data_IF_503093684428
#
_entry.id   IF_503093684428
#
_cell.length_a   1.000
_cell.length_b   1.000
_cell.length_c   1.000
_cell.angle_alpha   90.00
_cell.angle_beta   90.00
_cell.angle_gamma   90.00
#
_symmetry.space_group_name_H-M   'P 1'
#
loop_
_entity.id
_entity.type
_entity.pdbx_description
1 polymer ?
#
# COMPACT_ATOMS: atom_id res chain seq x y z
N UNK A 1 40.36 8.51 -8.30
CA UNK A 1 39.94 7.22 -7.66
C UNK A 1 38.78 8.28 -6.81
N UNK A 2 39.17 8.90 -5.87
CA UNK A 2 37.53 9.61 -5.41
C UNK A 2 36.13 9.91 -5.92
N UNK A 3 36.65 10.24 -7.36
CA UNK A 3 35.10 9.89 -8.22
C UNK A 3 34.42 8.96 -8.92
N UNK A 4 35.25 7.60 -8.63
CA UNK A 4 35.04 6.49 -8.51
C UNK A 4 34.08 5.63 -7.52
N UNK A 5 35.11 6.00 -6.11
CA UNK A 5 34.23 5.44 -5.04
C UNK A 5 32.49 6.29 -5.24
N UNK A 6 32.53 7.53 -5.56
CA UNK A 6 31.18 8.23 -5.03
C UNK A 6 30.51 7.61 -5.81
N UNK A 7 30.52 6.71 -7.12
CA UNK A 7 29.83 6.29 -8.12
C UNK A 7 29.51 5.27 -7.49
N UNK A 8 30.36 4.51 -7.29
CA UNK A 8 29.82 2.90 -6.48
C UNK A 8 29.02 2.76 -5.22
N UNK A 9 29.39 4.19 -4.75
CA UNK A 9 28.35 4.62 -3.53
C UNK A 9 26.80 4.84 -4.07
N UNK A 10 26.91 5.33 -4.66
CA UNK A 10 25.65 6.04 -5.21
C UNK A 10 24.54 4.78 -6.22
N UNK A 11 25.39 3.91 -6.62
CA UNK A 11 24.78 2.67 -7.27
C UNK A 11 24.86 1.85 -5.93
N UNK A 12 25.28 1.76 -5.14
CA UNK A 12 24.57 0.48 -4.01
C UNK A 12 23.75 1.46 -3.14
N UNK A 13 23.68 2.55 -3.12
CA UNK A 13 22.42 3.29 -2.32
C UNK A 13 20.88 3.04 -3.58
N UNK A 14 21.08 2.77 -4.45
CA UNK A 14 19.93 2.83 -5.63
C UNK A 14 19.46 1.41 -5.57
N UNK A 15 20.68 0.78 -5.37
CA UNK A 15 20.01 -1.25 -5.27
C UNK A 15 19.87 -1.20 -4.20
N UNK A 16 19.85 -0.77 -2.96
CA UNK A 16 19.04 -1.29 -2.03
C UNK A 16 17.36 -0.82 -1.31
N UNK A 17 16.95 0.11 -2.74
CA UNK A 17 15.76 -0.04 -2.46
C UNK A 17 14.80 -1.07 -2.89
N UNK A 18 13.86 -1.66 -2.28
CA UNK A 18 13.06 -2.91 -2.75
C UNK A 18 12.15 -2.23 -4.22
N UNK A 19 12.52 -2.69 -5.40
CA UNK A 19 11.79 -2.53 -6.45
C UNK A 19 10.26 -2.12 -6.08
N UNK A 20 9.67 -1.67 -6.40
CA UNK A 20 7.98 -1.41 -5.95
C UNK A 20 7.25 -1.81 -7.28
N UNK A 21 6.87 -3.27 -6.99
CA UNK A 21 6.19 -3.66 -7.38
C UNK A 21 4.98 -2.59 -7.91
N UNK A 22 5.38 -2.11 -8.83
CA UNK A 22 4.11 -1.22 -9.84
C UNK A 22 2.97 -2.13 -10.40
N UNK A 23 1.45 -2.02 -9.71
CA UNK A 23 0.56 -3.19 -10.07
C UNK A 23 0.31 -1.99 -11.67
N UNK A 24 -0.14 -2.95 -12.54
CA UNK A 24 -0.75 -2.10 -13.81
C UNK A 24 -2.28 -1.27 -13.06
N UNK A 25 -2.91 -0.12 -13.66
CA UNK A 25 -4.10 0.16 -13.16
C UNK A 25 -5.36 -0.56 -13.31
N UNK A 26 -5.43 -1.63 -13.95
CA UNK A 26 -6.49 -2.56 -14.40
C UNK A 26 -6.46 -3.85 -13.69
N UNK A 27 -5.22 -4.27 -13.12
CA UNK A 27 -5.38 -5.38 -12.26
C UNK A 27 -4.55 -4.83 -10.58
N UNK A 28 -5.32 -4.00 -9.69
CA UNK A 28 -5.24 -3.97 -8.77
C UNK A 28 -5.61 -5.29 -7.55
N UNK A 29 -4.49 -5.32 -6.90
CA UNK A 29 -4.39 -6.59 -6.39
C UNK A 29 -5.37 -6.22 -5.05
N UNK A 30 -6.52 -7.10 -4.22
CA UNK A 30 -6.65 -6.74 -3.22
C UNK A 30 -6.69 -7.97 -2.34
N UNK A 31 -6.20 -8.02 -1.19
CA UNK A 31 -6.58 -9.30 0.09
C UNK A 31 -7.78 -9.43 0.18
N UNK A 32 -8.32 -10.86 0.43
CA UNK A 32 -9.44 -11.15 1.04
C UNK A 32 -9.54 -11.71 2.47
N UNK A 33 -10.55 -10.59 3.24
CA UNK A 33 -10.32 -11.01 4.55
C UNK A 33 -11.07 -11.69 4.97
N UNK A 34 -10.93 -12.99 5.59
CA UNK A 34 -11.53 -14.24 6.40
C UNK A 34 -10.69 -14.07 7.35
N UNK A 35 -11.96 -14.14 8.56
CA UNK A 35 -11.87 -14.14 9.93
C UNK A 35 -10.98 -12.46 10.74
N UNK A 36 -10.55 -12.85 11.86
CA UNK A 36 -9.85 -12.04 12.88
C UNK A 36 -8.54 -11.29 11.48
N UNK A 37 -8.38 -10.50 10.91
CA UNK A 37 -7.37 -9.55 10.50
C UNK A 37 -7.27 -8.44 10.79
N UNK A 38 -6.14 -8.21 11.45
CA UNK A 38 -5.80 -6.82 11.91
C UNK A 38 -4.79 -6.29 10.79
N UNK A 39 -5.41 -4.47 10.53
CA UNK A 39 -4.62 -3.91 9.84
C UNK A 39 -3.35 -3.25 11.21
N UNK A 40 -2.18 -3.27 10.26
CA UNK A 40 -0.90 -3.12 11.30
C UNK A 40 -0.25 -1.41 10.90
N UNK A 41 0.31 -0.79 11.73
CA UNK A 41 1.27 0.41 11.38
C UNK A 41 2.57 0.14 11.14
N UNK A 42 3.22 1.01 10.53
CA UNK A 42 4.43 0.43 10.24
C UNK A 42 5.41 -0.04 11.39
N UNK A 43 5.79 0.06 12.43
CA UNK A 43 5.50 -0.14 13.51
C UNK A 43 5.37 -1.70 14.11
N UNK A 44 4.40 -2.29 13.23
CA UNK A 44 3.32 -3.35 13.53
C UNK A 44 2.58 -3.16 15.08
N UNK A 45 1.92 -2.37 15.45
CA UNK A 45 1.00 -2.29 15.85
C UNK A 45 -0.51 -2.25 15.57
N UNK A 46 -1.22 -2.73 16.16
CA UNK A 46 -2.81 -2.88 15.47
C UNK A 46 -3.12 -1.52 15.78
N UNK A 47 -3.98 -1.29 14.25
CA UNK A 47 -5.19 0.24 14.45
C UNK A 47 -6.48 -0.50 14.03
N UNK A 48 -7.04 -1.55 13.23
CA UNK A 48 -8.02 -1.94 13.68
C UNK A 48 -8.50 -3.26 13.25
N UNK A 49 -9.37 -3.81 13.51
CA UNK A 49 -9.94 -5.13 12.83
C UNK A 49 -10.44 -5.02 10.76
N UNK A 50 -10.01 -5.86 9.76
CA UNK A 50 -10.74 -5.51 8.93
C UNK A 50 -11.58 -6.12 8.66
N UNK A 51 -13.02 -6.13 8.24
CA UNK A 51 -14.16 -6.50 8.12
C UNK A 51 -13.92 -7.85 7.20
N UNK A 52 -15.02 -8.80 7.60
CA UNK A 52 -15.27 -9.97 6.98
C UNK A 52 -15.65 -9.61 5.35
N UNK A 53 -15.20 -10.74 4.05
CA UNK A 53 -15.60 -10.18 3.07
C UNK A 53 -14.75 -9.18 2.39
N UNK A 54 -13.76 -8.18 2.82
CA UNK A 54 -13.53 -7.17 2.35
C UNK A 54 -11.90 -7.23 1.78
N UNK A 55 -11.64 -5.80 0.94
CA UNK A 55 -10.67 -6.23 0.17
C UNK A 55 -9.53 -4.93 0.47
N UNK A 56 -8.78 -5.58 1.17
CA UNK A 56 -7.86 -3.77 1.47
C UNK A 56 -6.65 -3.81 0.25
N UNK A 57 -6.62 -3.23 -0.57
CA UNK A 57 -5.91 -2.74 -1.72
C UNK A 57 -4.45 -2.26 -1.48
N UNK A 58 -4.23 -3.75 -2.34
CA UNK A 58 -2.60 -3.88 -1.93
C UNK A 58 -1.49 -2.88 -3.02
N UNK A 59 -0.75 -2.42 -2.21
CA UNK A 59 -0.13 -1.31 -2.84
C UNK A 59 1.16 -1.83 -3.04
N UNK A 60 1.71 -2.53 -1.92
CA UNK A 60 3.37 -3.06 -2.32
C UNK A 60 3.30 -4.85 -1.10
N UNK A 61 4.18 -5.31 -1.63
CA UNK A 61 4.53 -6.69 -0.87
C UNK A 61 6.13 -6.68 -0.04
N UNK A 62 6.35 -7.35 0.83
CA UNK A 62 7.26 -7.93 1.41
C UNK A 62 7.71 -9.55 1.51
N UNK A 63 8.20 -10.65 2.03
CA UNK A 63 8.13 -11.69 2.03
C UNK A 63 7.13 -12.27 3.45
N UNK A 64 6.83 -11.15 3.79
CA UNK A 64 6.34 -11.65 5.81
C UNK A 64 4.69 -10.70 5.34
N UNK A 65 4.57 -9.64 4.55
CA UNK A 65 3.35 -8.73 4.85
C UNK A 65 2.78 -8.37 3.66
N UNK A 66 1.60 -7.96 3.18
CA UNK A 66 0.78 -7.39 2.09
C UNK A 66 0.86 -5.66 2.75
N UNK A 67 1.20 -4.59 1.93
CA UNK A 67 0.96 -3.33 2.30
C UNK A 67 0.03 -2.67 1.92
N UNK A 68 -1.13 -2.54 2.42
CA UNK A 68 -2.58 -2.07 1.71
C UNK A 68 -2.69 -0.98 2.34
N UNK A 69 -4.43 -0.39 1.70
CA UNK A 69 -5.02 0.74 1.83
C UNK A 69 -6.12 0.34 2.02
N UNK A 70 -6.65 1.14 2.91
CA UNK A 70 -8.16 0.10 3.70
C UNK A 70 -9.05 1.84 3.96
N UNK A 71 -10.13 1.91 3.55
CA UNK A 71 -10.79 3.48 4.09
C UNK A 71 -9.71 4.84 3.83
N UNK A 72 -8.49 5.13 3.31
CA UNK A 72 -8.08 5.77 2.72
C UNK A 72 -6.85 5.55 4.25
N UNK A 73 -6.85 4.48 4.98
CA UNK A 73 -5.86 4.43 5.99
C UNK A 73 -4.96 2.92 5.40
N UNK A 74 -3.65 3.27 5.14
CA UNK A 74 -2.41 2.91 4.71
C UNK A 74 -1.79 1.91 5.79
N UNK A 75 -1.66 0.90 6.01
CA UNK A 75 -1.11 -0.26 7.22
C UNK A 75 -0.57 -1.35 6.38
N UNK A 76 0.54 -2.32 7.00
CA UNK A 76 0.58 -3.52 6.21
C UNK A 76 -0.20 -4.84 7.44
N UNK A 77 -0.48 -5.83 6.36
CA UNK A 77 -1.13 -7.42 6.89
C UNK A 77 -0.32 -8.21 6.40
N UNK A 78 0.05 -9.20 7.96
CA UNK A 78 0.44 -10.73 7.34
C UNK A 78 -0.17 -11.41 6.90
N UNK A 79 0.59 -11.74 5.75
CA UNK A 79 0.84 -12.84 4.69
C UNK A 79 0.37 -14.08 5.14
N UNK A 80 0.62 -14.61 6.30
CA UNK A 80 -0.31 -15.74 7.48
C UNK A 80 -1.26 -16.12 7.72
N UNK A 81 -1.99 -14.44 7.65
CA UNK A 81 -3.53 -14.37 7.92
C UNK A 81 -4.55 -14.44 7.15
N UNK A 82 -3.52 -14.44 5.74
CA UNK A 82 -5.05 -13.98 4.23
C UNK A 82 -4.86 -15.35 3.84
N UNK A 83 -5.66 -15.51 3.48
CA UNK A 83 -6.59 -16.86 3.09
C UNK A 83 -6.47 -16.98 1.09
N UNK A 84 -6.22 -15.55 0.90
CA UNK A 84 -6.23 -15.46 -0.51
C UNK A 84 -6.19 -14.13 -0.99
N UNK A 85 -5.59 -14.02 -2.19
CA UNK A 85 -5.82 -12.84 -2.85
C UNK A 85 -6.61 -12.78 -3.99
N UNK A 86 -7.43 -11.62 -4.48
CA UNK A 86 -8.09 -11.27 -5.63
C UNK A 86 -8.50 -9.90 -6.06
N UNK A 87 -9.10 -10.33 -7.71
CA UNK A 87 -8.89 -9.07 -8.39
C UNK A 87 -10.15 -8.13 -7.96
N UNK A 88 -10.68 -6.93 -8.17
CA UNK A 88 -11.61 -6.44 -8.36
C UNK A 88 -11.64 -4.70 -8.85
N UNK A 89 -12.34 -4.26 -9.71
CA UNK A 89 -12.34 -3.01 -9.98
C UNK A 89 -12.88 -2.06 -9.55
N UNK A 90 -13.32 -1.89 -8.40
CA UNK A 90 -13.90 -1.02 -7.10
C UNK A 90 -14.04 -1.88 -6.19
N UNK A 91 -13.14 -1.65 -5.10
CA UNK A 91 -13.84 -2.25 -3.47
C UNK A 91 -14.39 -1.07 -2.84
N UNK A 92 -15.75 -1.41 -2.75
CA UNK A 92 -16.92 -0.53 -1.63
C UNK A 92 -16.22 -0.54 -0.19
N UNK A 93 -15.84 0.57 0.21
CA UNK A 93 -14.92 1.44 1.24
C UNK A 93 -16.09 0.86 2.75
N UNK A 94 -15.94 0.74 3.43
CA UNK A 94 -16.70 0.78 4.65
C UNK A 94 -16.95 2.02 5.83
N UNK A 95 -16.62 3.10 5.16
CA UNK A 95 -16.48 4.55 5.74
C UNK A 95 -18.41 4.85 5.83
N UNK A 96 -18.45 5.41 6.90
CA UNK A 96 -19.51 6.10 7.25
C UNK A 96 -19.73 6.95 8.28
N UNK A 97 -20.82 7.83 7.85
CA UNK A 97 -20.00 9.08 9.00
C UNK A 97 -21.07 9.04 10.19
N UNK A 98 -20.30 9.25 11.12
CA UNK A 98 -21.17 8.85 12.56
C UNK A 98 -20.95 10.29 13.61
N UNK A 99 -22.05 10.07 14.49
CA UNK A 99 -21.73 11.57 15.34
C UNK A 99 -21.82 10.96 16.86
N UNK A 100 -21.92 12.31 17.49
CA UNK A 100 -21.55 11.75 19.16
C UNK A 100 -23.09 11.17 19.51
N UNK A 101 -23.40 9.83 20.45
CA UNK A 101 -24.33 9.60 21.03
C UNK A 101 -25.05 10.71 22.03
N UNK A 102 -26.64 10.81 21.80
CA UNK A 102 -27.43 11.78 22.39
C UNK A 102 -27.17 12.10 23.98
N UNK A 103 -26.96 10.67 24.16
CA UNK A 103 -26.82 10.68 25.73
C UNK A 103 -25.29 11.56 26.55
N UNK A 104 -24.41 12.10 25.64
CA UNK A 104 -23.23 12.49 25.74
C UNK A 104 -23.24 14.04 24.91
N UNK A 105 -24.73 14.78 24.95
CA UNK A 105 -24.49 15.91 23.94
C UNK A 105 -24.76 17.11 25.38
N UNK A 106 -24.80 16.67 26.46
CA UNK A 106 -24.33 18.08 27.78
C UNK A 106 -22.95 17.88 27.46
N UNK A 107 -21.89 17.60 27.18
CA UNK A 107 -20.54 17.99 27.03
C UNK A 107 -20.46 18.58 25.64
N UNK A 108 -19.47 20.17 25.35
CA UNK A 108 -19.20 20.45 24.30
C UNK A 108 -18.59 19.49 23.57
N UNK A 109 -17.47 18.81 23.80
CA UNK A 109 -16.77 18.27 23.35
C UNK A 109 -16.03 16.81 23.92
N UNK A 110 -15.96 15.89 22.83
CA UNK A 110 -15.30 14.62 23.30
C UNK A 110 -14.06 14.52 23.06
N UNK A 111 -12.94 13.87 23.15
CA UNK A 111 -11.63 13.64 23.02
C UNK A 111 -11.42 12.85 22.51
N UNK A 112 -10.93 12.78 20.98
CA UNK A 112 -10.17 11.56 20.32
C UNK A 112 -8.87 11.20 20.70
N UNK A 113 -8.80 9.56 21.39
CA UNK A 113 -7.64 9.61 21.61
C UNK A 113 -6.54 8.63 20.63
N UNK A 114 -5.05 9.06 21.33
CA UNK A 114 -3.88 8.71 20.35
C UNK A 114 -4.30 6.86 20.12
N UNK A 115 -4.56 6.06 21.52
CA UNK A 115 -4.56 4.83 21.66
C UNK A 115 -5.65 4.30 21.97
N UNK A 116 -6.83 3.26 21.75
CA UNK A 116 -8.03 2.35 22.23
C UNK A 116 -7.69 2.50 24.10
N UNK A 117 -7.63 3.42 24.79
CA UNK A 117 -7.53 3.17 26.24
C UNK A 117 -7.89 5.60 26.25
N UNK A 118 -8.56 5.07 27.93
CA UNK A 118 -9.12 6.66 28.13
C UNK A 118 -7.50 7.04 28.56
N UNK A 119 -6.87 6.47 29.25
CA UNK A 119 -5.71 7.27 29.67
C UNK A 119 -4.90 7.87 28.52
N UNK A 120 -4.53 7.11 26.74
CA UNK A 120 -3.97 7.91 26.20
C UNK A 120 -4.11 9.08 25.95
N UNK A 121 -3.24 9.71 25.60
CA UNK A 121 -2.91 10.97 25.01
C UNK A 121 -4.16 11.30 24.07
N UNK A 122 -4.26 12.57 24.40
CA UNK A 122 -5.36 13.15 23.16
C UNK A 122 -5.08 14.04 22.29
N UNK A 123 -5.68 13.93 20.86
CA UNK A 123 -5.73 14.12 19.61
C UNK A 123 -6.05 15.27 19.37
N UNK A 124 -6.85 15.09 19.45
CA UNK A 124 -7.91 16.77 19.26
C UNK A 124 -9.38 16.39 20.06
N UNK A 125 -9.89 17.29 20.03
CA UNK A 125 -11.08 17.38 20.69
C UNK A 125 -12.34 17.88 19.47
N UNK A 126 -13.59 16.91 19.51
CA UNK A 126 -14.62 17.22 18.41
C UNK A 126 -15.92 17.74 19.27
N UNK A 127 -16.09 18.72 18.90
CA UNK A 127 -17.43 19.43 19.15
C UNK A 127 -18.53 18.18 19.03
N UNK A 128 -19.20 18.27 19.98
CA UNK A 128 -20.59 17.11 19.89
C UNK A 128 -21.78 17.07 18.79
N UNK A 129 -21.93 17.92 18.26
CA UNK A 129 -22.55 18.30 16.63
C UNK A 129 -22.15 18.46 15.74
N UNK A 130 -20.42 18.14 16.04
CA UNK A 130 -19.62 17.88 14.32
C UNK A 130 -19.88 16.64 13.96
N UNK A 131 -19.69 15.74 12.66
CA UNK A 131 -19.69 14.30 12.41
C UNK A 131 -18.56 14.07 11.96
N UNK A 132 -18.04 12.87 12.16
CA UNK A 132 -16.46 12.12 11.84
C UNK A 132 -16.83 10.94 11.26
N UNK A 133 -15.49 10.46 10.55
CA UNK A 133 -15.86 9.31 9.36
C UNK A 133 -15.30 8.15 10.35
N UNK A 134 -16.17 7.52 10.41
CA UNK A 134 -15.69 6.05 10.73
C UNK A 134 -15.05 4.95 10.02
N UNK A 135 -14.16 5.02 10.37
CA UNK A 135 -12.68 3.71 9.23
C UNK A 135 -12.85 1.89 9.57
N UNK A 136 -13.12 2.10 10.98
CA UNK A 136 -12.26 0.58 11.35
C UNK A 136 -13.34 0.47 12.70
N UNK A 137 -13.06 -0.80 13.55
CA UNK A 137 -13.35 -1.26 14.67
C UNK A 137 -12.26 -2.10 15.50
N UNK A 138 -11.84 -1.50 16.33
CA UNK A 138 -10.77 -1.83 17.39
C UNK A 138 -11.48 -2.34 18.77
N UNK A 139 -11.46 -3.54 19.09
CA UNK A 139 -12.09 -4.79 20.18
C UNK A 139 -10.55 -4.34 20.81
N UNK A 140 -10.83 -4.01 21.88
CA UNK A 140 -10.46 -3.55 23.35
C UNK A 140 -10.83 -4.86 24.22
N UNK A 141 -9.89 -5.18 25.46
CA UNK A 141 -10.06 -6.19 26.42
C UNK A 141 -11.75 -5.84 26.71
N UNK A 142 -11.99 -4.63 27.48
CA UNK A 142 -12.97 -4.09 28.01
C UNK A 142 -14.30 -3.44 27.26
N UNK A 143 -13.93 -2.42 26.21
CA UNK A 143 -14.94 -2.26 25.68
C UNK A 143 -14.41 -2.20 23.73
N UNK A 144 -15.00 -1.55 22.72
CA UNK A 144 -15.08 -1.59 21.75
C UNK A 144 -14.85 -0.11 21.42
N UNK A 145 -13.61 0.22 20.14
CA UNK A 145 -13.26 1.34 20.04
C UNK A 145 -13.58 1.78 18.71
N UNK A 146 -13.74 2.79 17.68
CA UNK A 146 -13.69 3.07 16.45
C UNK A 146 -12.44 3.88 16.14
N UNK A 147 -11.72 3.40 15.45
CA UNK A 147 -10.62 4.77 14.79
C UNK A 147 -11.32 5.43 13.30
N UNK A 148 -11.34 6.47 13.79
CA UNK A 148 -12.32 7.78 13.38
C UNK A 148 -11.05 8.35 12.60
N UNK A 149 -11.57 9.16 11.40
CA UNK A 149 -11.37 10.52 11.26
C UNK A 149 -12.13 11.38 11.30
N UNK A 150 -11.32 13.05 12.21
CA UNK A 150 -12.08 14.00 12.58
C UNK A 150 -10.82 15.04 11.57
N UNK A 151 -11.14 15.57 10.36
CA UNK A 151 -10.57 16.92 9.71
C UNK A 151 -9.74 15.67 9.18
N UNK A 152 -8.35 16.38 9.57
CA UNK A 152 -6.96 15.89 9.28
C UNK A 152 -6.55 14.59 10.39
N UNK A 153 -7.50 14.85 11.47
CA UNK A 153 -6.57 13.66 12.61
C UNK A 153 -7.40 12.54 12.64
N UNK A 154 -6.53 11.43 13.14
CA UNK A 154 -6.85 10.44 13.15
C UNK A 154 -6.71 9.64 14.65
N UNK A 155 -7.71 8.83 15.02
CA UNK A 155 -7.44 8.24 16.08
C UNK A 155 -8.54 7.50 16.79
N UNK A 156 -9.41 7.22 18.30
CA UNK A 156 -10.02 6.28 18.94
C UNK A 156 -10.64 6.74 19.75
N UNK A 157 -12.04 6.71 19.16
CA UNK A 157 -12.96 6.89 20.46
C UNK A 157 -13.96 5.83 20.95
N UNK A 158 -14.38 6.11 21.98
CA UNK A 158 -14.79 4.49 22.72
C UNK A 158 -16.60 4.44 21.99
N UNK A 159 -16.69 3.37 21.19
CA UNK A 159 -17.85 3.24 20.55
C UNK A 159 -19.37 3.08 21.29
N UNK A 160 -19.52 3.19 22.93
CA UNK A 160 -20.64 3.56 23.29
C UNK A 160 -20.62 5.04 23.75
N UNK A 161 -20.35 5.90 23.07
CA UNK A 161 -19.78 7.61 22.61
C UNK A 161 -20.15 7.72 21.36
N UNK A 162 -20.48 6.89 20.73
CA UNK A 162 -20.99 6.88 19.12
C UNK A 162 -22.23 6.42 18.77
N UNK A 163 -23.05 7.48 17.19
CA UNK A 163 -23.85 6.39 16.64
C UNK A 163 -22.91 5.42 16.08
N UNK A 164 -24.15 4.14 16.11
CA UNK A 164 -23.76 2.80 15.52
C UNK A 164 -23.43 2.88 13.98
N UNK A 165 -22.71 2.46 13.34
CA UNK A 165 -22.10 2.45 12.09
C UNK A 165 -23.07 1.39 11.42
N UNK A 166 -23.71 1.98 9.94
CA UNK A 166 -24.18 0.89 9.35
C UNK A 166 -22.99 -0.23 8.66
N UNK A 167 -23.63 -1.70 8.89
CA UNK A 167 -23.39 -2.95 8.62
C UNK A 167 -23.67 -3.44 7.60
N UNK A 168 -24.85 -3.10 6.99
CA UNK A 168 -25.34 -3.83 5.96
C UNK A 168 -24.53 -3.43 4.80
N UNK A 169 -23.59 -4.27 4.58
CA UNK A 169 -22.46 -3.91 3.03
C UNK A 169 -22.37 -4.94 2.20
N UNK A 170 -22.37 -5.01 0.89
CA UNK A 170 -22.44 -5.93 -0.48
C UNK A 170 -21.28 -6.98 0.25
N UNK A 171 -21.52 -8.17 0.45
CA UNK A 171 -20.66 -9.40 0.35
C UNK A 171 -20.45 -9.08 -1.16
N UNK A 172 -18.70 -8.79 -1.16
CA UNK A 172 -17.94 -9.02 -1.94
C UNK A 172 -17.61 -10.03 -3.07
N UNK A 173 -18.21 -10.29 -4.32
CA UNK A 173 -17.57 -11.41 -5.10
C UNK A 173 -16.58 -11.37 -5.86
N UNK A 174 -15.29 -11.44 -5.76
CA UNK A 174 -13.87 -11.57 -6.82
C UNK A 174 -14.61 -11.60 -8.69
N UNK A 175 -14.12 -10.53 -9.32
CA UNK A 175 -14.10 -10.60 -10.61
C UNK A 175 -13.21 -11.93 -11.17
N UNK A 176 -13.64 -12.29 -12.19
CA UNK A 176 -12.76 -13.84 -12.34
C UNK A 176 -11.80 -12.80 -13.98
N UNK A 177 -10.95 -12.52 -13.52
CA UNK A 177 -9.98 -12.24 -15.07
C UNK A 177 -10.41 -12.52 -16.27
N UNK A 178 -10.73 -11.54 -16.91
CA UNK A 178 -10.94 -11.92 -18.04
C UNK A 178 -9.96 -13.12 -18.86
N UNK A 179 -10.28 -14.24 -19.11
CA UNK A 179 -9.71 -14.99 -20.22
C UNK A 179 -9.59 -14.51 -21.12
N UNK A 180 -8.21 -14.36 -21.55
CA UNK A 180 -8.10 -14.15 -23.15
C UNK A 180 -9.04 -15.40 -23.86
N UNK A 181 -9.92 -15.01 -24.66
CA UNK A 181 -10.74 -16.30 -25.75
C UNK A 181 -9.60 -16.70 -26.67
N UNK A 182 -9.17 -17.89 -25.83
CA UNK A 182 -8.22 -18.26 -26.94
C UNK A 182 -9.31 -18.56 -27.95
N UNK A 183 -9.09 -18.34 -29.45
CA UNK A 183 -9.78 -18.62 -30.05
C UNK A 183 -9.67 -19.92 -30.44
N UNK A 184 -10.60 -21.24 -30.73
CA UNK A 184 -10.50 -22.48 -30.57
C UNK A 184 -10.16 -22.70 -32.35
N UNK A 185 -9.01 -22.87 -33.06
CA UNK A 185 -8.47 -24.03 -34.51
C UNK A 185 -8.53 -23.00 -35.40
N UNK A 186 -7.47 -22.65 -36.01
CA UNK A 186 -7.05 -22.94 -37.21
C UNK A 186 -5.59 -23.68 -37.02
N UNK A 187 -5.45 -25.04 -37.70
CA UNK A 187 -4.67 -26.20 -37.58
C UNK A 187 -3.22 -25.77 -38.93
N UNK A 188 -2.48 -24.20 -39.01
CA UNK A 188 -1.64 -24.52 -39.88
C UNK A 188 -0.41 -23.32 -39.66
N UNK A 189 0.57 -23.35 -38.87
CA UNK A 189 1.74 -22.62 -39.18
C UNK A 189 2.41 -23.33 -38.11
N UNK A 190 2.92 -24.63 -38.12
CA UNK A 190 4.25 -24.95 -37.10
C UNK A 190 5.30 -23.87 -37.88
N UNK A 191 5.88 -22.61 -36.92
CA UNK A 191 7.10 -22.33 -37.25
C UNK A 191 7.30 -21.81 -35.86
N UNK A 192 8.55 -22.18 -35.01
CA UNK A 192 9.29 -21.50 -34.31
C UNK A 192 9.09 -21.41 -32.98
N UNK A 193 9.03 -22.11 -31.61
CA UNK A 193 9.23 -21.66 -30.31
C UNK A 193 10.39 -20.43 -30.33
N UNK A 194 10.13 -19.36 -29.99
CA UNK A 194 10.93 -18.47 -28.97
C UNK A 194 12.01 -19.77 -27.81
N UNK A 195 12.81 -19.43 -27.92
CA UNK A 195 13.46 -20.65 -26.57
C UNK A 195 12.81 -20.15 -25.08
N UNK A 196 12.52 -21.34 -25.04
CA UNK A 196 12.26 -21.26 -23.23
C UNK A 196 13.47 -20.72 -22.58
N UNK A 197 13.99 -19.59 -21.87
CA UNK A 197 14.85 -19.83 -20.63
C UNK A 197 15.02 -18.44 -20.58
N UNK A 198 13.59 -17.62 -20.20
CA UNK A 198 13.75 -15.84 -19.48
C UNK A 198 12.49 -15.39 -19.44
N UNK A 199 12.47 -15.79 -17.75
CA UNK A 199 11.47 -15.25 -16.79
C UNK A 199 11.11 -13.81 -17.39
N UNK A 200 9.50 -13.67 -16.90
CA UNK A 200 8.82 -12.31 -16.83
C UNK A 200 10.41 -11.26 -16.13
N UNK A 201 10.81 -11.39 -15.53
CA UNK A 201 11.97 -10.60 -15.00
C UNK A 201 13.28 -10.68 -15.57
N UNK A 202 13.70 -11.68 -16.47
CA UNK A 202 14.52 -11.91 -17.43
C UNK A 202 14.47 -10.80 -17.95
N UNK A 203 13.21 -10.90 -18.99
CA UNK A 203 12.83 -10.01 -20.16
C UNK A 203 12.79 -8.41 -19.53
N UNK A 204 12.11 -8.32 -18.21
CA UNK A 204 12.32 -6.60 -16.97
C UNK A 204 13.87 -6.38 -17.19
N UNK A 205 14.61 -7.39 -16.70
CA UNK A 205 15.94 -6.54 -16.77
C UNK A 205 16.83 -6.74 -17.83
N UNK A 206 16.64 -7.22 -19.03
CA UNK A 206 17.24 -7.08 -20.14
C UNK A 206 16.32 -5.65 -20.52
N UNK A 207 15.24 -5.23 -20.64
CA UNK A 207 14.70 -3.94 -21.18
C UNK A 207 15.81 -3.02 -20.32
N UNK A 208 15.45 -3.20 -18.89
CA UNK A 208 16.13 -1.96 -18.37
C UNK A 208 17.94 -1.63 -18.31
N UNK A 209 18.42 -2.90 -18.53
CA UNK A 209 19.90 -3.12 -18.96
C UNK A 209 20.00 -2.31 -20.52
N UNK A 210 19.19 -2.54 -20.86
CA UNK A 210 19.19 -2.41 -22.61
C UNK A 210 19.10 -1.21 -22.58
N UNK A 211 18.31 -0.03 -21.89
CA UNK A 211 17.59 1.14 -21.67
C UNK A 211 18.51 1.94 -20.94
N UNK A 212 19.67 1.17 -19.98
CA UNK A 212 20.27 1.73 -18.73
C UNK A 212 21.75 2.19 -19.50
N UNK A 213 22.41 1.50 -20.04
CA UNK A 213 23.82 1.05 -20.80
C UNK A 213 24.19 2.31 -21.98
N UNK A 214 23.15 2.07 -23.05
CA UNK A 214 23.37 3.78 -23.78
C UNK A 214 23.29 5.07 -23.09
N UNK A 215 22.24 5.47 -22.19
CA UNK A 215 22.37 6.48 -21.01
C UNK A 215 23.45 6.90 -20.45
N UNK A 216 24.19 6.15 -20.08
CA UNK A 216 25.62 5.79 -19.24
C UNK A 216 26.50 6.23 -20.41
N UNK A 217 26.58 5.03 -21.31
CA UNK A 217 27.49 5.58 -22.21
C UNK A 217 27.52 7.07 -23.35
N UNK A 218 26.01 7.41 -23.38
CA UNK A 218 26.37 9.19 -23.49
C UNK A 218 26.73 10.34 -22.46
N UNK A 219 26.45 10.01 -21.01
CA UNK A 219 26.76 10.51 -20.21
C UNK A 219 28.26 10.18 -20.23
N UNK A 220 28.93 9.36 -20.44
CA UNK A 220 30.53 9.07 -20.16
C UNK A 220 31.23 9.62 -21.09
N UNK A 221 30.17 9.90 -22.79
CA UNK A 221 31.16 10.88 -23.65
C UNK A 221 30.64 12.04 -23.56
N UNK A 222 29.40 12.84 -22.91
CA UNK A 222 29.33 13.93 -22.75
C UNK A 222 30.12 14.39 -21.29
N UNK A 223 30.22 13.59 -20.50
CA UNK A 223 31.49 14.02 -19.85
C UNK A 223 32.93 13.75 -19.49
N UNK A 224 33.57 13.23 -20.49
CA UNK A 224 34.71 12.58 -21.08
C UNK A 224 35.29 13.86 -20.58
N UNK A 225 36.80 13.51 -20.11
CA UNK A 225 37.66 14.74 -19.26
C UNK A 225 38.65 14.68 -20.61
N UNK A 226 38.78 16.30 -20.89
CA UNK A 226 39.21 16.46 -21.77
C UNK A 226 40.82 16.49 -21.18
N UNK A 227 41.94 15.77 -21.16
CA UNK A 227 42.81 15.56 -20.86
C UNK A 227 44.30 16.69 -20.81
N UNK A 228 44.27 17.32 -19.95
CA UNK A 228 45.38 18.33 -19.71
C UNK A 228 46.56 17.90 -20.97
N UNK A 229 47.38 18.49 -21.53
CA UNK A 229 47.90 18.56 -22.39
C UNK A 229 48.96 18.97 -21.82
N UNK A 230 50.28 18.40 -21.55
CA UNK A 230 51.41 18.91 -20.85
C UNK A 230 51.85 19.71 -21.98
N UNK A 231 52.28 21.19 -20.92
CA UNK A 231 53.20 21.67 -21.74
C UNK A 231 54.38 21.80 -21.44
N UNK A 232 55.25 21.10 -22.39
CA UNK A 232 56.90 21.01 -21.86
C UNK A 232 57.31 22.30 -22.08
N UNK A 233 57.92 23.20 -21.34
CA UNK A 233 58.76 24.41 -21.48
C UNK A 233 60.27 23.36 -21.65
N UNK A 234 60.58 23.69 -22.96
CA UNK A 234 62.02 23.60 -22.72
C UNK A 234 62.98 25.14 -23.10
N UNK A 235 63.63 25.50 -22.67
CA UNK A 235 64.54 26.42 -22.47
C UNK A 235 65.27 26.74 -23.75
#
# INVERSE_FOLDING_TARGET
MKRILLLIVVIATLASKPVDAAFAATDTPHIVVDGEVWLLNEMGEKIFLLPDSYYARINNLDDAYYYVTFNGVSGKVSKNVVGTTGYHTAATGTMCQLSIAPEYAEFAAIKLKSRPDLSASDVVEIPVEQPFTFLGEHPAADAVWYYVQYNQYYGYLKADRTTMPETDFPVFVPEEIPQEVVDPTDPSVEDTDPPSGLDRRDLRIIVIVGLAVPAVAVIFLLFRPKGKRKRFYDE
#
